data_IF_687528721067
#
_entry.id   IF_687528721067
#
_cell.length_a   1.000
_cell.length_b   1.000
_cell.length_c   1.000
_cell.angle_alpha   90.00
_cell.angle_beta   90.00
_cell.angle_gamma   90.00
#
_symmetry.space_group_name_H-M   'P 1'
#
loop_
_entity.id
_entity.type
_entity.pdbx_description
1 polymer ?
#
# COMPACT_ATOMS: atom_id res chain seq x y z
N UNK A 1 4.68 7.25 10.64
CA UNK A 1 5.18 6.81 9.17
C UNK A 1 3.59 6.58 8.53
N UNK A 2 3.89 7.10 7.32
CA UNK A 2 2.50 6.96 6.11
C UNK A 2 2.23 5.58 5.65
N UNK A 3 3.16 4.69 5.56
CA UNK A 3 3.05 3.30 5.25
C UNK A 3 3.00 2.31 6.24
N UNK A 4 3.23 2.67 7.36
CA UNK A 4 3.27 2.13 8.76
C UNK A 4 3.83 0.90 8.79
N UNK A 5 4.99 0.75 7.71
CA UNK A 5 6.06 -0.51 7.09
C UNK A 5 6.87 -1.32 9.01
N UNK A 6 6.78 -0.74 9.61
CA UNK A 6 7.41 -1.45 10.91
C UNK A 6 6.64 -2.38 11.94
N UNK A 7 6.09 -3.64 11.04
CA UNK A 7 5.45 -4.70 11.27
C UNK A 7 5.32 -5.39 10.58
N UNK A 8 4.92 -7.19 10.85
CA UNK A 8 5.58 -8.47 10.13
C UNK A 8 4.92 -8.55 9.16
N UNK A 9 4.73 -7.61 8.01
CA UNK A 9 3.89 -8.09 6.70
C UNK A 9 4.07 -8.78 5.93
N UNK A 10 5.53 -8.85 6.02
CA UNK A 10 6.27 -9.27 4.74
C UNK A 10 6.27 -10.97 4.07
N UNK A 11 5.44 -11.53 4.57
CA UNK A 11 5.31 -13.26 4.73
C UNK A 11 4.55 -13.19 3.28
N UNK A 12 3.37 -12.68 2.88
CA UNK A 12 2.70 -12.50 1.97
C UNK A 12 3.32 -12.42 1.02
N UNK A 13 4.34 -11.41 1.01
CA UNK A 13 4.68 -10.90 -0.51
C UNK A 13 6.07 -11.20 -1.16
N UNK A 14 6.40 -12.43 -0.29
CA UNK A 14 7.10 -13.55 -0.86
C UNK A 14 6.74 -14.41 -1.82
N UNK A 15 5.61 -14.61 -2.48
CA UNK A 15 4.79 -15.21 -3.09
C UNK A 15 3.90 -14.45 -4.16
N UNK A 16 3.82 -14.73 -5.13
CA UNK A 16 2.56 -14.22 -6.07
C UNK A 16 2.80 -12.59 -6.72
N UNK A 17 4.04 -11.97 -5.95
CA UNK A 17 4.35 -11.06 -5.92
C UNK A 17 3.67 -9.73 -5.21
N UNK A 18 4.41 -8.68 -5.32
CA UNK A 18 4.28 -7.40 -4.33
C UNK A 18 3.59 -5.99 -4.52
N UNK A 19 2.97 -6.63 -5.65
CA UNK A 19 1.83 -5.40 -6.30
C UNK A 19 0.86 -5.89 -6.73
N UNK A 20 -0.29 -5.14 -7.02
CA UNK A 20 -1.46 -4.86 -8.00
C UNK A 20 -2.14 -6.33 -6.80
N UNK A 21 -1.82 -6.76 -5.59
CA UNK A 21 -3.19 -7.11 -4.98
C UNK A 21 -3.57 -6.34 -3.33
N UNK A 22 -4.49 -7.06 -3.34
CA UNK A 22 -5.85 -5.99 -2.23
C UNK A 22 -5.78 -6.29 -0.98
N UNK A 23 -4.53 -7.09 -0.75
CA UNK A 23 -4.36 -7.15 0.99
C UNK A 23 -4.25 -6.41 1.49
N UNK A 24 -5.02 -6.26 2.64
CA UNK A 24 -5.45 -5.11 3.84
C UNK A 24 -4.07 -4.61 4.11
N UNK A 25 -2.89 -5.76 4.50
CA UNK A 25 -1.58 -4.93 5.16
C UNK A 25 -0.66 -4.16 3.88
N UNK A 26 -1.02 -4.76 2.39
CA UNK A 26 -0.53 -3.76 1.88
C UNK A 26 -0.49 -2.18 1.37
N UNK A 27 -0.14 -1.47 2.78
CA UNK A 27 -0.16 -0.32 2.62
C UNK A 27 -0.01 1.02 1.45
N UNK A 28 1.01 -0.03 0.92
CA UNK A 28 1.38 0.94 -0.17
C UNK A 28 0.74 0.70 -1.71
N UNK A 29 -0.70 -0.11 -1.62
CA UNK A 29 -1.60 -0.32 -2.44
C UNK A 29 -2.56 0.73 -2.75
N UNK A 30 -2.88 1.47 -1.22
CA UNK A 30 -4.09 2.09 -1.32
C UNK A 30 -3.67 3.83 -1.58
N UNK A 31 -4.91 3.82 -2.37
CA UNK A 31 -5.21 5.17 -3.61
C UNK A 31 -6.14 6.08 -2.52
N UNK A 32 -5.40 6.24 -1.42
CA UNK A 32 -6.54 6.97 -0.32
C UNK A 32 -5.70 8.29 -0.46
N UNK A 33 -4.64 8.73 -1.46
CA UNK A 33 -4.13 10.37 -1.83
C UNK A 33 -4.95 10.82 -2.89
N UNK A 34 -5.34 10.23 -4.05
CA UNK A 34 -5.92 10.48 -4.74
C UNK A 34 -6.72 11.54 -5.28
N UNK A 35 -7.50 11.68 -4.15
CA UNK A 35 -8.50 13.46 -3.84
C UNK A 35 -7.71 14.43 -3.23
N UNK A 36 -6.47 14.03 -2.55
CA UNK A 36 -5.66 15.08 -2.38
C UNK A 36 -4.96 15.57 -3.45
N UNK A 37 -4.35 15.16 -4.40
CA UNK A 37 -4.11 15.46 -5.86
C UNK A 37 -4.44 15.58 -6.39
N UNK A 38 -6.14 14.97 -7.42
CA UNK A 38 -6.59 16.05 -7.73
C UNK A 38 -6.97 17.80 -7.36
N UNK A 39 -6.32 18.20 -6.19
CA UNK A 39 -6.61 19.83 -6.08
C UNK A 39 -5.50 20.46 -6.31
N UNK A 40 -4.23 19.73 -7.04
CA UNK A 40 -3.03 20.42 -7.44
C UNK A 40 -2.98 20.03 -8.59
N UNK A 41 -3.77 19.67 -9.96
CA UNK A 41 -4.12 19.84 -10.61
C UNK A 41 -5.02 20.98 -11.29
#
# INVERSE_FOLDING_TARGET
CQLDLLRPIYKKTASYGHFGRKEKEFSWEKTDLVEKFKKYL
#
